data_IF_953596966363
#
_entry.id   IF_953596966363
#
_cell.length_a   1.000
_cell.length_b   1.000
_cell.length_c   1.000
_cell.angle_alpha   90.00
_cell.angle_beta   90.00
_cell.angle_gamma   90.00
#
_symmetry.space_group_name_H-M   'P 1'
#
loop_
_entity.id
_entity.type
_entity.pdbx_description
1 polymer ?
#
# COMPACT_ATOMS: atom_id res chain seq x y z
N UNK A 1 -11.23 -0.54 -13.67
CA UNK A 1 -11.55 -0.68 -12.60
C UNK A 1 -12.10 -2.22 -12.05
N UNK A 2 -10.59 -2.74 -11.15
CA UNK A 2 -10.63 -4.19 -10.88
C UNK A 2 -12.37 -4.43 -9.76
N UNK A 3 -12.68 -5.91 -9.91
CA UNK A 3 -13.44 -6.13 -9.11
C UNK A 3 -13.31 -6.39 -7.64
N UNK A 4 -12.37 -7.09 -7.06
CA UNK A 4 -11.65 -7.18 -6.17
C UNK A 4 -10.68 -7.08 -5.75
N UNK A 5 -10.28 -6.93 -4.54
CA UNK A 5 -8.50 -6.55 -3.99
C UNK A 5 -8.02 -7.94 -4.47
N UNK A 6 -8.56 -9.58 -4.61
CA UNK A 6 -7.85 -10.66 -5.20
C UNK A 6 -7.43 -9.81 -6.98
N UNK A 7 -8.22 -9.59 -7.35
CA UNK A 7 -8.45 -9.20 -8.92
C UNK A 7 -7.39 -8.01 -9.40
N UNK A 8 -7.46 -7.20 -8.45
CA UNK A 8 -6.29 -6.12 -8.12
C UNK A 8 -4.78 -6.43 -7.78
N UNK A 9 -4.55 -7.40 -7.14
CA UNK A 9 -3.51 -7.83 -6.52
C UNK A 9 -3.03 -8.61 -7.82
N UNK A 10 -3.56 -9.59 -8.40
CA UNK A 10 -2.86 -10.09 -9.46
C UNK A 10 -2.61 -9.47 -10.56
N UNK A 11 -3.51 -8.60 -11.01
CA UNK A 11 -3.10 -7.82 -12.16
C UNK A 11 -1.87 -6.96 -11.67
N UNK A 12 -1.78 -5.90 -10.89
CA UNK A 12 -0.72 -5.40 -10.30
C UNK A 12 0.53 -6.35 -10.33
N UNK A 13 0.48 -7.56 -9.90
CA UNK A 13 1.46 -8.70 -9.89
C UNK A 13 2.15 -8.84 -11.51
N UNK A 14 1.18 -8.84 -12.36
CA UNK A 14 1.68 -8.95 -13.74
C UNK A 14 2.11 -7.64 -14.25
N UNK A 15 1.62 -6.63 -13.57
CA UNK A 15 2.71 -5.41 -14.40
C UNK A 15 4.16 -5.59 -13.12
N UNK A 16 4.29 -6.09 -12.35
CA UNK A 16 5.67 -6.14 -11.78
C UNK A 16 5.44 -5.62 -10.67
N UNK A 17 4.48 -5.30 -9.77
CA UNK A 17 4.31 -5.66 -8.52
C UNK A 17 4.20 -6.39 -7.51
N UNK A 18 5.26 -7.10 -7.57
CA UNK A 18 5.61 -8.46 -6.86
C UNK A 18 5.53 -8.67 -5.84
N UNK A 19 6.21 -7.48 -4.99
CA UNK A 19 6.67 -6.91 -3.60
C UNK A 19 5.18 -6.73 -2.76
N UNK A 20 5.56 -7.68 -1.78
CA UNK A 20 4.03 -7.12 -0.63
C UNK A 20 5.09 -5.91 0.41
N UNK A 21 4.29 -4.40 0.33
CA UNK A 21 4.89 -3.75 1.60
C UNK A 21 3.62 -3.91 2.57
N UNK A 22 4.42 -3.33 3.98
CA UNK A 22 3.44 -3.38 5.09
C UNK A 22 3.73 -1.99 5.70
N UNK A 23 3.15 -1.49 6.46
CA UNK A 23 3.09 -0.51 7.85
C UNK A 23 3.96 -1.19 9.11
N UNK A 24 5.09 -0.80 8.82
CA UNK A 24 6.28 -0.71 10.35
C UNK A 24 5.68 0.60 11.18
N UNK A 25 6.91 0.64 12.12
CA UNK A 25 6.40 1.96 13.29
C UNK A 25 6.41 3.40 12.43
N UNK A 26 7.59 3.61 11.97
CA UNK A 26 7.82 4.87 10.97
C UNK A 26 8.60 4.49 9.97
N UNK A 27 8.47 3.19 9.08
CA UNK A 27 8.86 2.98 7.82
C UNK A 27 8.20 2.24 6.90
N UNK A 28 8.24 1.74 6.02
CA UNK A 28 7.29 0.90 5.32
C UNK A 28 8.48 -0.46 5.18
N UNK A 29 7.79 -1.20 5.40
CA UNK A 29 8.92 -2.69 5.13
C UNK A 29 8.58 -3.46 3.79
N UNK A 30 9.40 -3.93 2.80
CA UNK A 30 8.83 -4.66 2.44
C UNK A 30 9.57 -6.54 2.98
N UNK A 31 8.45 -6.89 3.18
CA UNK A 31 8.47 -8.63 3.63
C UNK A 31 9.32 -9.31 2.45
N UNK A 32 9.33 -9.47 1.36
CA UNK A 32 9.62 -10.08 0.11
C UNK A 32 11.47 -9.98 0.24
N UNK A 33 11.88 -8.51 0.56
CA UNK A 33 13.29 -8.56 0.38
C UNK A 33 13.49 -7.81 2.00
N UNK A 34 13.23 -8.09 2.92
CA UNK A 34 13.61 -7.92 4.11
C UNK A 34 13.80 -6.07 4.29
N UNK A 35 13.51 -5.29 3.85
CA UNK A 35 13.87 -4.17 3.66
C UNK A 35 12.81 -3.08 4.12
N UNK A 36 13.60 -2.22 4.54
CA UNK A 36 12.40 -0.97 5.20
C UNK A 36 12.80 0.51 4.16
N UNK A 37 11.81 0.78 4.25
CA UNK A 37 11.75 2.31 2.93
C UNK A 37 11.04 3.70 3.91
N UNK A 38 11.87 4.21 3.22
CA UNK A 38 11.49 6.28 4.04
C UNK A 38 10.01 6.06 3.08
N UNK A 39 8.55 7.00 3.55
CA UNK A 39 8.09 6.88 2.98
C UNK A 39 8.22 7.86 1.63
N UNK A 40 9.35 8.85 1.88
CA UNK A 40 9.65 9.50 0.79
C UNK A 40 10.66 9.11 -0.36
N UNK A 41 10.96 8.14 -0.13
CA UNK A 41 11.79 6.92 -0.78
C UNK A 41 11.04 6.09 -1.65
N UNK A 42 9.45 6.47 -1.80
CA UNK A 42 8.36 5.57 -2.30
C UNK A 42 7.50 6.77 -2.85
N UNK A 43 7.00 5.98 -4.08
CA UNK A 43 6.25 6.95 -5.07
C UNK A 43 4.98 6.29 -5.35
N UNK A 44 3.77 6.31 -4.96
CA UNK A 44 2.44 5.93 -5.43
C UNK A 44 1.90 5.91 -6.84
N UNK A 45 2.20 4.34 -7.44
CA UNK A 45 1.37 4.75 -9.10
C UNK A 45 0.42 4.53 -9.55
N UNK A 46 -0.33 3.71 -8.41
CA UNK A 46 -1.68 3.37 -8.53
C UNK A 46 -2.31 3.19 -7.31
N UNK A 47 -3.77 3.61 -6.67
CA UNK A 47 -4.40 3.53 -6.13
C UNK A 47 -5.57 2.89 -6.31
N UNK A 48 -6.27 1.77 -5.41
CA UNK A 48 -7.86 1.15 -5.55
C UNK A 48 -7.92 1.01 -4.57
N UNK A 49 -9.58 1.74 -4.36
CA UNK A 49 -10.38 1.58 -3.26
C UNK A 49 -11.43 0.46 -3.57
N UNK A 50 -11.23 -0.41 -2.31
CA UNK A 50 -12.74 -1.76 -2.43
C UNK A 50 -13.02 -1.23 -1.37
N UNK A 51 -14.63 -0.96 -1.87
CA UNK A 51 -16.12 -1.26 -0.55
C UNK A 51 -16.01 -2.59 -1.06
N UNK A 52 -16.54 -3.90 -0.17
CA UNK A 52 -16.55 -4.75 -0.03
C UNK A 52 -18.43 -5.08 0.53
N UNK A 53 -18.99 -3.75 0.58
CA UNK A 53 -20.05 -3.30 0.71
C UNK A 53 -21.32 -4.24 2.51
N UNK A 54 -19.82 -5.43 3.10
CA UNK A 54 -20.53 -6.05 4.10
C UNK A 54 -20.56 -5.79 5.09
N UNK A 55 -19.60 -5.18 5.50
CA UNK A 55 -19.53 -4.51 7.12
C UNK A 55 -18.91 -3.30 7.19
N UNK A 56 -19.58 -1.43 7.80
CA UNK A 56 -19.06 -0.77 7.81
C UNK A 56 -17.94 -1.18 8.32
N UNK A 57 -16.79 -0.70 7.65
CA UNK A 57 -15.02 -0.35 8.00
C UNK A 57 -14.51 -1.55 6.97
N UNK A 58 -15.24 -2.45 5.99
CA UNK A 58 -14.76 -3.46 5.30
C UNK A 58 -13.98 -2.73 4.20
N UNK A 59 -13.86 -1.16 4.19
CA UNK A 59 -13.05 -0.71 2.81
C UNK A 59 -11.39 -1.49 3.47
N UNK A 60 -11.12 -1.24 1.91
CA UNK A 60 -9.65 -1.73 1.70
C UNK A 60 -9.34 -1.16 0.41
N UNK A 61 -7.96 -0.04 0.36
CA UNK A 61 -7.08 -0.07 -0.15
C UNK A 61 -5.95 -0.23 -0.55
N UNK A 62 -5.90 -0.25 -2.00
CA UNK A 62 -4.68 -1.10 -2.53
C UNK A 62 -3.90 0.23 -3.34
N UNK A 63 -2.67 0.66 -2.53
CA UNK A 63 -1.51 1.06 -2.94
C UNK A 63 -0.46 0.67 -4.18
N UNK A 64 -0.54 0.53 -4.97
CA UNK A 64 0.75 0.05 -5.96
C UNK A 64 1.64 1.05 -5.64
N UNK A 65 3.19 0.96 -5.28
CA UNK A 65 4.30 1.62 -5.16
C UNK A 65 5.08 0.89 -5.37
N UNK A 66 6.30 2.17 -5.70
CA UNK A 66 7.56 2.14 -6.49
C UNK A 66 8.52 2.72 -5.76
N UNK A 67 9.89 2.18 -5.25
CA UNK A 67 10.87 2.62 -4.81
C UNK A 67 11.45 3.22 -5.58
N UNK A 68 12.54 4.38 -5.16
CA UNK A 68 13.26 4.80 -5.77
C UNK A 68 14.35 4.10 -6.86
N UNK A 69 14.64 2.95 -5.71
CA UNK A 69 15.56 1.81 -5.94
C UNK A 69 14.78 0.58 -7.31
N UNK A 70 13.91 1.43 -7.76
CA UNK A 70 13.20 -0.03 -9.19
C UNK A 70 12.26 -0.75 -8.31
N UNK A 71 12.38 -1.11 -7.34
CA UNK A 71 11.20 -2.00 -6.45
C UNK A 71 10.31 -1.64 -6.17
N UNK A 72 8.88 -3.08 -6.92
CA UNK A 72 7.53 -2.64 -7.29
C UNK A 72 6.70 -3.62 -6.67
N UNK A 73 5.85 -2.65 -5.66
CA UNK A 73 5.06 -3.83 -4.66
C UNK A 73 3.92 -3.01 -4.41
N UNK A 74 2.91 -3.80 -3.16
CA UNK A 74 1.33 -3.37 -3.29
C UNK A 74 1.49 -2.78 -1.56
N UNK A 75 0.64 -2.33 -1.43
CA UNK A 75 0.50 -1.59 0.03
C UNK A 75 -0.91 -1.47 0.15
N UNK A 76 -1.31 -2.77 1.33
CA UNK A 76 -2.65 -2.98 0.98
C UNK A 76 -3.04 -2.30 2.89
N UNK A 77 -4.05 -1.61 2.84
CA UNK A 77 -4.79 -0.85 4.13
C UNK A 77 -6.23 -1.15 4.28
N UNK A 78 -6.95 -1.54 5.44
CA UNK A 78 -8.33 -1.09 5.60
C UNK A 78 -8.65 0.04 6.24
N UNK A 79 -9.06 0.51 6.44
CA UNK A 79 -9.71 2.35 6.97
C UNK A 79 -9.98 1.84 8.23
N UNK A 80 -10.66 0.96 9.09
CA UNK A 80 -11.30 0.49 9.96
C UNK A 80 -9.53 0.35 10.89
N UNK A 81 -8.49 0.13 10.34
CA UNK A 81 -7.18 -0.59 11.70
C UNK A 81 -6.23 0.97 11.64
N UNK A 82 -6.07 1.45 11.33
CA UNK A 82 -5.77 2.73 12.07
C UNK A 82 -5.50 3.66 13.09
N UNK A 83 -5.61 2.79 14.41
CA UNK A 83 -5.87 3.23 15.73
C UNK A 83 -4.45 3.40 16.15
N UNK A 84 -3.29 3.34 15.16
CA UNK A 84 -1.85 3.42 15.70
C UNK A 84 -1.60 4.89 15.06
N UNK A 85 -1.33 6.10 16.26
CA UNK A 85 -0.88 7.72 15.23
C UNK A 85 0.66 7.76 14.79
N UNK A 86 1.16 6.15 14.77
CA UNK A 86 2.94 6.08 14.34
C UNK A 86 2.21 5.78 12.62
N UNK A 87 1.55 4.49 12.67
CA UNK A 87 1.20 4.36 11.66
C UNK A 87 0.48 5.48 10.40
N UNK A 88 -0.41 5.93 10.87
CA UNK A 88 -1.01 7.19 10.44
C UNK A 88 -0.25 7.78 9.70
N UNK A 89 1.11 8.62 10.39
CA UNK A 89 1.94 9.43 9.91
C UNK A 89 2.65 9.15 8.85
N UNK A 90 2.71 7.79 8.87
CA UNK A 90 3.81 6.97 7.92
C UNK A 90 3.15 6.92 6.11
N UNK A 91 1.75 7.07 6.81
CA UNK A 91 0.75 6.92 5.09
C UNK A 91 0.62 8.74 5.19
N UNK A 92 0.34 9.39 6.52
CA UNK A 92 0.28 10.99 5.69
C UNK A 92 1.42 11.13 4.95
N UNK A 93 2.95 11.03 5.00
CA UNK A 93 3.73 10.60 4.57
C UNK A 93 4.01 10.24 3.30
N UNK A 94 3.34 8.85 2.96
CA UNK A 94 3.09 8.44 1.69
C UNK A 94 2.21 9.06 0.71
N UNK A 95 1.26 9.66 1.29
CA UNK A 95 0.55 10.20 0.36
C UNK A 95 0.39 11.67 -0.14
N UNK A 96 1.50 12.64 0.86
CA UNK A 96 2.26 13.69 0.85
C UNK A 96 3.49 13.16 -0.39
N UNK A 97 3.78 12.44 -0.40
CA UNK A 97 4.81 12.33 -1.06
C UNK A 97 4.44 11.72 -2.64
N UNK A 98 3.54 11.53 -2.94
CA UNK A 98 2.65 11.19 -4.17
C UNK A 98 2.44 12.61 -5.10
N UNK A 99 2.72 13.73 -5.20
CA UNK A 99 3.13 14.95 -5.90
C UNK A 99 3.43 14.62 -6.97
#
# INVERSE_FOLDING_TARGET
>A
MYKDLAEATEALKEKGFDHTFELGKDCITCKTLDTQYQADKLSIKETHEFDQGTDPGSESTIYAIEADSGVKGTLITSYGKYVDPDKAKVIDKLLSSAG
#
